data_IF_129664105416
#
_entry.id   IF_129664105416
#
_cell.length_a   1.000
_cell.length_b   1.000
_cell.length_c   1.000
_cell.angle_alpha   90.00
_cell.angle_beta   90.00
_cell.angle_gamma   90.00
#
_symmetry.space_group_name_H-M   'P 1'
#
loop_
_entity.id
_entity.type
_entity.pdbx_description
1 polymer ?
#
# COMPACT_ATOMS: atom_id res chain seq x y z
N UNK A 1 -2.61 -75.80 39.43
CA UNK A 1 -2.65 -75.05 38.19
C UNK A 1 -2.32 -73.99 37.98
N UNK A 2 -1.05 -74.07 37.61
CA UNK A 2 -0.56 -72.74 37.05
C UNK A 2 -0.61 -71.79 35.69
N UNK A 3 -0.87 -71.11 36.31
CA UNK A 3 -1.68 -69.43 34.95
C UNK A 3 -0.02 -68.73 34.71
N UNK A 4 0.50 -69.01 33.83
CA UNK A 4 1.68 -68.73 32.67
C UNK A 4 0.76 -67.56 31.99
N UNK A 5 1.00 -66.05 32.47
CA UNK A 5 1.01 -64.64 31.98
C UNK A 5 1.78 -64.22 30.95
N UNK A 6 1.79 -64.70 29.75
CA UNK A 6 2.36 -63.92 28.39
C UNK A 6 2.86 -62.02 28.11
N UNK A 7 3.59 -61.70 28.10
CA UNK A 7 3.22 -60.27 28.00
C UNK A 7 3.22 -59.95 26.16
N UNK A 8 2.04 -59.46 25.85
CA UNK A 8 1.75 -58.67 24.70
C UNK A 8 2.40 -57.38 24.27
N UNK A 9 3.75 -57.37 23.75
CA UNK A 9 4.14 -56.34 23.49
C UNK A 9 3.27 -55.88 21.81
N UNK A 10 2.63 -55.03 21.84
CA UNK A 10 2.04 -54.08 21.35
C UNK A 10 2.92 -52.81 20.94
N UNK A 11 3.63 -53.50 19.25
CA UNK A 11 4.65 -52.39 18.88
C UNK A 11 3.69 -51.39 18.52
N UNK A 12 3.71 -50.05 18.56
CA UNK A 12 2.71 -48.94 17.64
C UNK A 12 3.61 -48.42 16.36
N UNK A 13 3.46 -48.68 15.38
CA UNK A 13 4.21 -48.06 14.24
C UNK A 13 3.52 -46.34 14.77
N UNK A 14 4.16 -45.66 14.78
CA UNK A 14 4.42 -43.98 14.10
C UNK A 14 4.50 -43.51 13.17
N UNK A 15 3.56 -43.38 12.45
CA UNK A 15 3.53 -42.92 10.85
C UNK A 15 3.64 -41.55 11.15
N UNK A 16 4.79 -41.10 11.17
CA UNK A 16 5.38 -39.61 11.20
C UNK A 16 4.76 -39.05 9.42
N UNK A 17 3.60 -38.84 9.51
CA UNK A 17 3.47 -38.00 8.22
C UNK A 17 4.24 -36.61 8.15
N UNK A 18 5.29 -36.83 6.96
CA UNK A 18 5.89 -35.31 6.62
C UNK A 18 4.59 -34.27 6.73
N UNK A 19 5.05 -33.43 7.44
CA UNK A 19 4.46 -31.90 7.61
C UNK A 19 4.81 -31.31 6.12
N UNK A 20 4.09 -30.91 5.33
CA UNK A 20 4.49 -30.90 3.70
C UNK A 20 4.27 -29.15 4.62
N UNK A 21 5.61 -28.37 4.35
CA UNK A 21 5.70 -27.43 4.56
C UNK A 21 4.62 -26.25 3.36
N UNK A 22 3.76 -25.89 4.09
CA UNK A 22 2.97 -25.21 2.57
C UNK A 22 3.75 -24.03 2.39
N UNK A 23 3.98 -23.84 1.01
CA UNK A 23 4.49 -22.81 0.07
C UNK A 23 4.09 -21.67 1.23
N UNK A 24 4.84 -20.73 0.97
CA UNK A 24 5.04 -19.31 1.97
C UNK A 24 4.04 -18.60 0.66
N UNK A 25 2.80 -17.62 0.67
CA UNK A 25 2.41 -16.69 -0.36
C UNK A 25 3.85 -15.68 -1.12
N UNK A 26 3.41 -15.97 -2.33
CA UNK A 26 4.62 -15.55 -3.35
C UNK A 26 4.38 -13.68 -2.57
N UNK A 27 4.51 -12.87 -2.31
CA UNK A 27 4.09 -11.16 -1.97
C UNK A 27 4.82 -10.68 -3.31
N UNK A 28 4.86 -9.37 -3.66
CA UNK A 28 5.16 -8.92 -5.04
C UNK A 28 6.59 -8.12 -4.28
N UNK A 29 7.87 -7.97 -4.87
CA UNK A 29 8.85 -7.50 -4.72
C UNK A 29 8.71 -6.36 -5.14
N UNK A 30 7.56 -5.08 -5.28
CA UNK A 30 7.42 -3.72 -5.67
C UNK A 30 8.17 -3.15 -3.83
N UNK A 31 8.66 -2.12 -4.33
CA UNK A 31 9.12 -1.63 -2.86
C UNK A 31 8.47 0.07 -3.03
N UNK A 32 8.05 0.46 -3.92
CA UNK A 32 7.48 1.67 -4.56
C UNK A 32 6.37 1.66 -5.11
N UNK A 33 5.76 2.69 -5.28
CA UNK A 33 4.90 2.66 -6.42
C UNK A 33 4.98 3.02 -7.50
N UNK A 34 4.52 2.37 -8.50
CA UNK A 34 4.36 2.76 -9.27
C UNK A 34 2.51 2.68 -10.80
N UNK A 35 3.27 3.70 -11.51
CA UNK A 35 2.20 3.51 -12.81
C UNK A 35 1.71 2.02 -13.40
N UNK A 36 0.54 1.48 -12.88
CA UNK A 36 0.39 0.17 -13.94
C UNK A 36 -0.60 0.04 -14.39
N UNK A 37 -0.71 -0.36 -15.54
CA UNK A 37 -1.89 -0.81 -16.49
C UNK A 37 -2.84 -2.27 -15.76
N UNK A 38 -3.87 -1.47 -15.03
CA UNK A 38 -4.81 -2.38 -15.17
C UNK A 38 -5.61 -3.09 -16.18
N UNK A 39 -5.60 -2.79 -17.21
CA UNK A 39 -5.91 -3.65 -18.57
C UNK A 39 -5.50 -5.27 -18.85
N UNK A 40 -4.59 -5.52 -18.20
CA UNK A 40 -4.29 -6.98 -17.88
C UNK A 40 -4.75 -7.57 -16.52
N UNK A 41 -5.18 -7.03 -15.59
CA UNK A 41 -5.99 -7.55 -14.45
C UNK A 41 -7.37 -8.25 -14.54
N UNK A 42 -6.96 -9.33 -14.57
CA UNK A 42 -8.30 -10.29 -14.51
C UNK A 42 -10.01 -9.50 -13.93
N UNK A 43 -9.30 -8.93 -12.27
CA UNK A 43 -9.91 -8.45 -11.06
C UNK A 43 -10.23 -7.06 -11.66
N UNK A 44 -9.96 -6.59 -12.71
CA UNK A 44 -10.40 -4.84 -13.02
C UNK A 44 -11.11 -4.84 -12.67
N UNK A 45 -12.69 -5.39 -13.75
CA UNK A 45 -13.88 -5.33 -13.45
C UNK A 45 -14.78 -5.97 -12.72
N UNK A 46 -14.04 -7.05 -11.55
CA UNK A 46 -14.59 -7.43 -10.38
C UNK A 46 -14.62 -6.82 -8.93
N UNK A 47 -15.81 -5.85 -8.55
CA UNK A 47 -15.32 -5.26 -7.66
C UNK A 47 -15.30 -6.00 -6.08
N UNK A 48 -16.16 -6.80 -6.12
CA UNK A 48 -15.80 -8.38 -5.03
C UNK A 48 -15.07 -8.88 -4.46
N UNK A 49 -14.34 -9.41 -5.88
CA UNK A 49 -12.77 -10.10 -6.22
C UNK A 49 -13.18 -11.63 -6.25
N UNK A 50 -12.54 -12.15 -5.53
CA UNK A 50 -12.85 -13.99 -4.99
C UNK A 50 -13.63 -13.94 -3.95
N UNK A 51 -13.82 -13.03 -2.99
CA UNK A 51 -14.57 -13.32 -1.87
C UNK A 51 -15.42 -14.76 -2.08
N UNK A 52 -15.50 -15.47 -1.24
CA UNK A 52 -16.65 -16.87 -1.02
C UNK A 52 -17.61 -16.86 0.02
N UNK A 53 -17.66 -15.41 0.70
CA UNK A 53 -18.73 -15.06 1.78
C UNK A 53 -19.64 -13.87 1.66
N UNK A 54 -20.82 -13.58 1.75
CA UNK A 54 -21.46 -12.21 1.62
C UNK A 54 -21.09 -11.42 2.07
N UNK A 55 -20.50 -11.33 3.79
CA UNK A 55 -19.20 -10.42 4.10
C UNK A 55 -18.16 -10.17 3.39
N UNK A 56 -17.58 -11.04 3.05
CA UNK A 56 -15.95 -10.91 2.48
C UNK A 56 -16.53 -10.23 1.26
N UNK A 57 -17.55 -10.72 0.43
CA UNK A 57 -18.55 -9.60 -1.03
C UNK A 57 -18.62 -7.98 -0.57
N UNK A 58 -19.05 -7.74 0.11
CA UNK A 58 -19.61 -6.60 0.58
C UNK A 58 -18.59 -5.74 1.50
N UNK A 59 -17.22 -6.55 1.22
CA UNK A 59 -16.11 -5.78 2.14
C UNK A 59 -15.22 -5.60 0.95
N UNK A 60 -15.14 -6.32 -0.17
CA UNK A 60 -14.53 -6.04 -0.94
C UNK A 60 -14.61 -5.04 -2.27
N UNK A 61 -16.00 -5.40 -1.91
CA UNK A 61 -16.54 -3.62 -3.37
C UNK A 61 -16.20 -2.37 -2.12
N UNK A 62 -16.18 -2.82 -1.00
CA UNK A 62 -15.92 -1.17 -0.57
C UNK A 62 -14.54 -0.89 -0.58
N UNK A 63 -13.33 -1.97 -0.61
CA UNK A 63 -12.06 -2.09 -0.82
C UNK A 63 -11.71 -1.61 -2.01
N UNK A 64 -12.41 -1.61 -3.19
CA UNK A 64 -12.43 -1.96 -4.19
C UNK A 64 -13.21 -0.43 -5.29
N UNK A 65 -13.76 -0.36 -4.08
CA UNK A 65 -14.85 1.23 -4.94
C UNK A 65 -13.87 2.26 -5.16
N UNK A 66 -14.70 2.85 -6.07
CA UNK A 66 -13.96 4.34 -7.04
C UNK A 66 -12.97 5.14 -5.60
N UNK A 67 -12.00 5.91 -6.00
CA UNK A 67 -11.32 6.91 -5.23
C UNK A 67 -12.67 8.01 -4.88
N UNK A 68 -12.97 8.43 -3.98
CA UNK A 68 -13.64 9.78 -3.28
C UNK A 68 -13.36 10.77 -4.45
N UNK A 69 -14.02 11.59 -4.79
CA UNK A 69 -13.85 12.95 -5.13
C UNK A 69 -13.52 14.02 -4.49
N UNK A 70 -12.54 14.60 -4.04
CA UNK A 70 -11.98 15.42 -3.57
C UNK A 70 -12.48 17.24 -3.61
N UNK A 71 -13.37 17.06 -4.28
CA UNK A 71 -13.57 19.10 -4.97
C UNK A 71 -14.78 18.77 -4.25
N UNK A 72 -14.26 19.78 -3.23
CA UNK A 72 -15.80 20.70 -2.58
C UNK A 72 -15.84 19.46 -1.35
N UNK A 73 -15.37 18.60 -0.94
CA UNK A 73 -15.77 18.40 0.06
C UNK A 73 -13.90 18.44 1.49
N UNK A 74 -14.35 18.93 2.48
CA UNK A 74 -13.31 18.92 3.23
C UNK A 74 -13.50 18.15 4.13
N UNK A 75 -13.14 16.74 4.47
CA UNK A 75 -12.82 15.72 5.45
C UNK A 75 -12.82 16.07 6.78
N UNK A 76 -13.51 15.30 7.61
CA UNK A 76 -13.19 15.76 9.23
C UNK A 76 -11.34 15.29 9.22
N UNK A 77 -10.52 16.18 9.78
CA UNK A 77 -9.44 15.80 10.10
C UNK A 77 -9.32 15.57 11.02
N UNK A 78 -7.95 14.40 11.45
CA UNK A 78 -8.48 13.51 12.84
C UNK A 78 -6.84 13.10 13.12
N UNK A 79 -6.44 12.62 14.15
CA UNK A 79 -4.89 12.35 14.69
C UNK A 79 -5.41 10.42 15.78
N UNK A 80 -4.71 10.11 15.68
CA UNK A 80 -4.74 8.68 16.35
C UNK A 80 -5.27 8.81 17.39
N UNK A 81 -5.57 9.79 18.27
CA UNK A 81 -6.41 9.59 19.57
C UNK A 81 -7.62 10.07 19.26
N UNK A 82 -7.86 11.09 17.85
CA UNK A 82 -9.44 11.26 17.95
C UNK A 82 -10.20 10.51 16.82
N UNK A 83 -9.66 9.67 16.45
CA UNK A 83 -9.65 8.79 14.91
C UNK A 83 -9.91 7.57 16.33
N UNK A 84 -9.71 7.11 17.24
CA UNK A 84 -9.65 6.12 18.38
C UNK A 84 -10.96 6.19 19.13
N UNK A 85 -11.34 7.73 19.53
CA UNK A 85 -12.32 7.84 20.49
C UNK A 85 -13.68 8.32 19.21
N UNK A 86 -13.08 8.86 17.73
CA UNK A 86 -14.68 8.70 16.85
C UNK A 86 -15.45 7.00 16.39
N UNK A 87 -14.62 6.20 16.64
CA UNK A 87 -14.85 4.65 16.26
C UNK A 87 -15.55 3.85 17.44
N UNK A 88 -14.40 4.27 18.47
CA UNK A 88 -14.96 3.50 19.94
C UNK A 88 -16.44 3.02 20.28
N UNK A 89 -17.47 4.08 20.09
CA UNK A 89 -18.68 3.35 20.14
C UNK A 89 -19.16 2.48 19.57
N UNK A 90 -18.79 2.14 18.45
CA UNK A 90 -18.97 1.33 17.41
C UNK A 90 -18.12 -0.12 17.83
N UNK A 91 -17.14 -0.26 18.08
CA UNK A 91 -16.09 -1.07 18.16
C UNK A 91 -16.56 -1.97 19.43
N UNK A 92 -16.63 -1.01 20.98
CA UNK A 92 -17.70 -1.47 21.79
C UNK A 92 -18.20 -2.56 21.68
N UNK A 93 -19.24 -1.92 20.97
CA UNK A 93 -20.91 -3.03 20.59
C UNK A 93 -20.63 -3.85 19.22
N UNK A 94 -19.08 -4.10 18.98
CA UNK A 94 -18.99 -4.86 17.55
C UNK A 94 -18.06 -5.52 17.94
N UNK A 95 -16.95 -5.34 19.22
CA UNK A 95 -15.58 -6.10 19.20
C UNK A 95 -16.11 -8.17 18.87
N UNK A 96 -14.93 -8.70 17.99
CA UNK A 96 -14.82 -9.95 17.51
C UNK A 96 -16.50 -9.96 16.65
N UNK A 97 -16.89 -9.31 16.10
CA UNK A 97 -18.16 -9.57 15.53
C UNK A 97 -17.64 -9.52 14.07
N UNK A 98 -18.32 -10.46 12.64
CA UNK A 98 -18.51 -10.17 11.44
C UNK A 98 -19.22 -9.19 11.08
N UNK A 99 -19.46 -8.75 9.66
CA UNK A 99 -20.64 -7.80 9.31
C UNK A 99 -22.02 -9.12 9.31
N UNK A 100 -21.78 -10.22 8.92
CA UNK A 100 -22.81 -10.81 8.95
C UNK A 100 -23.56 -11.30 10.48
N UNK A 101 -22.98 -11.03 11.75
CA UNK A 101 -22.96 -10.89 13.05
C UNK A 101 -23.41 -9.46 13.49
N UNK A 102 -23.94 -8.86 12.76
CA UNK A 102 -24.50 -7.43 12.56
C UNK A 102 -25.85 -7.43 12.91
N UNK A 103 -26.53 -6.67 13.93
CA UNK A 103 -27.52 -6.28 14.04
C UNK A 103 -28.35 -5.42 12.81
N UNK A 104 -29.72 -5.05 12.36
CA UNK A 104 -30.10 -4.06 11.83
C UNK A 104 -29.60 -2.96 11.70
N UNK A 105 -29.37 -2.29 13.60
CA UNK A 105 -28.85 -0.98 13.81
C UNK A 105 -27.57 -1.17 13.83
N UNK A 106 -26.86 -1.81 13.82
CA UNK A 106 -25.28 -1.87 13.38
C UNK A 106 -25.24 -2.13 12.49
N UNK A 107 -25.84 -1.98 11.62
CA UNK A 107 -25.41 -2.25 9.99
C UNK A 107 -25.63 -0.72 9.53
N UNK A 108 -26.78 -0.46 10.00
CA UNK A 108 -27.60 1.13 9.42
C UNK A 108 -26.33 2.03 9.73
N UNK A 109 -25.36 2.19 11.14
CA UNK A 109 -24.52 2.50 11.64
C UNK A 109 -23.44 1.99 10.70
N UNK A 110 -22.74 1.05 10.24
CA UNK A 110 -21.82 1.33 9.80
C UNK A 110 -21.63 1.60 8.35
N UNK A 111 -22.65 1.40 7.84
CA UNK A 111 -23.23 2.20 6.51
C UNK A 111 -22.70 3.50 6.93
N UNK A 112 -23.15 4.13 7.40
CA UNK A 112 -22.60 5.96 8.08
C UNK A 112 -21.82 6.08 8.06
N UNK A 113 -20.57 5.18 8.91
CA UNK A 113 -19.24 5.34 9.15
C UNK A 113 -18.50 5.22 7.73
N UNK A 114 -18.85 4.33 6.79
CA UNK A 114 -18.36 3.56 5.69
C UNK A 114 -18.40 4.76 4.18
N UNK A 115 -19.83 5.58 4.79
CA UNK A 115 -19.45 6.05 3.87
C UNK A 115 -19.00 7.58 3.97
N UNK A 116 -18.02 8.07 5.19
CA UNK A 116 -17.52 8.87 5.13
C UNK A 116 -15.95 8.85 4.35
N UNK A 117 -15.24 10.12 4.08
CA UNK A 117 -14.25 10.22 3.57
C UNK A 117 -13.95 11.15 4.86
N UNK A 118 -12.17 10.62 5.53
CA UNK A 118 -11.60 11.26 6.66
C UNK A 118 -10.31 11.39 6.01
N UNK A 119 -9.70 12.38 7.07
CA UNK A 119 -8.40 13.05 6.60
C UNK A 119 -7.33 12.29 7.80
N UNK A 120 -6.67 11.94 7.87
CA UNK A 120 -5.90 10.96 9.09
C UNK A 120 -4.54 11.79 9.09
N UNK A 121 -3.92 12.30 10.72
CA UNK A 121 -2.52 12.27 10.44
C UNK A 121 -1.83 11.73 11.47
N UNK A 122 -0.69 11.55 11.05
CA UNK A 122 0.42 10.33 12.01
C UNK A 122 1.46 10.39 11.37
N UNK A 123 2.66 9.24 11.31
CA UNK A 123 3.57 8.96 10.85
C UNK A 123 3.85 7.73 10.34
N UNK A 124 4.14 8.01 9.12
CA UNK A 124 4.51 6.46 8.18
C UNK A 124 5.78 5.96 8.33
N UNK A 125 5.27 4.64 9.26
CA UNK A 125 6.73 4.44 9.80
C UNK A 125 7.04 2.56 8.67
N UNK A 126 6.19 2.07 8.57
CA UNK A 126 6.00 0.76 7.71
C UNK A 126 5.43 1.05 6.47
N UNK A 127 5.66 0.68 5.28
CA UNK A 127 5.09 0.26 3.80
C UNK A 127 5.33 -0.81 3.14
N UNK A 128 4.30 -1.93 2.70
CA UNK A 128 4.72 -3.12 1.93
C UNK A 128 3.50 -3.50 1.12
N UNK A 129 3.64 -3.95 0.06
CA UNK A 129 3.00 -4.88 -0.77
C UNK A 129 2.42 -5.96 0.16
N UNK A 130 0.89 -5.61 0.46
CA UNK A 130 -0.14 -7.09 0.86
C UNK A 130 0.19 -8.11 0.21
N UNK A 131 0.00 -9.40 1.33
CA UNK A 131 -0.34 -10.22 0.61
C UNK A 131 -1.36 -10.23 -0.88
N UNK A 132 -1.29 -11.76 -1.38
CA UNK A 132 -2.37 -11.99 -2.08
C UNK A 132 -3.67 -12.35 -1.40
N UNK A 133 -4.53 -11.37 -1.36
CA UNK A 133 -6.04 -10.83 -1.33
C UNK A 133 -7.10 -11.64 -1.81
N UNK A 134 -8.38 -11.61 -1.44
CA UNK A 134 -9.36 -11.94 -2.40
C UNK A 134 -9.84 -10.46 -2.76
N UNK A 135 -10.22 -9.55 -2.32
CA UNK A 135 -10.17 -8.18 -2.77
C UNK A 135 -9.35 -7.93 -3.97
N UNK A 136 -8.74 -9.00 -4.30
CA UNK A 136 -7.14 -8.63 -5.65
C UNK A 136 -7.36 -9.65 -6.86
N UNK A 137 -8.33 -10.33 -6.29
CA UNK A 137 -8.71 -12.09 -7.12
C UNK A 137 -7.28 -13.02 -6.38
N UNK A 138 -6.67 -12.83 -5.41
CA UNK A 138 -5.02 -13.36 -4.92
C UNK A 138 -4.01 -12.65 -5.83
N UNK A 139 -4.24 -11.92 -6.74
CA UNK A 139 -2.91 -11.22 -7.69
C UNK A 139 -1.98 -10.83 -6.77
N UNK A 140 -0.35 -11.27 -7.17
CA UNK A 140 1.14 -10.90 -6.39
C UNK A 140 1.42 -9.61 -7.42
N UNK A 141 0.71 -9.33 -8.71
CA UNK A 141 1.09 -8.17 -9.38
C UNK A 141 -0.10 -6.86 -9.07
N UNK A 142 -0.92 -7.25 -8.90
CA UNK A 142 -1.88 -5.93 -7.83
C UNK A 142 -2.42 -6.60 -7.19
N UNK A 143 -2.07 -5.89 -6.01
CA UNK A 143 -1.65 -6.02 -5.00
C UNK A 143 -2.27 -4.15 -3.78
N UNK A 144 -2.80 -4.49 -2.64
CA UNK A 144 -2.91 -3.84 -2.14
C UNK A 144 -1.66 -2.88 -1.25
N UNK A 145 -1.62 -1.64 -1.07
CA UNK A 145 -0.36 -1.27 -0.16
C UNK A 145 -0.84 -0.89 0.93
N UNK A 146 -0.03 -1.54 1.99
CA UNK A 146 -0.64 -1.45 3.85
C UNK A 146 0.22 -0.28 4.20
N UNK A 147 -0.01 0.27 5.07
CA UNK A 147 0.65 1.27 5.06
C UNK A 147 0.19 1.63 6.72
N UNK A 148 1.64 1.24 7.76
CA UNK A 148 1.17 1.57 8.98
C UNK A 148 1.54 2.85 9.64
N UNK A 149 0.78 2.99 10.20
CA UNK A 149 0.75 4.47 10.73
C UNK A 149 0.75 5.04 12.00
N UNK A 150 1.80 5.44 12.75
CA UNK A 150 1.80 5.33 14.14
C UNK A 150 1.56 6.90 14.83
N UNK A 151 1.25 7.20 15.65
CA UNK A 151 0.92 8.43 16.60
C UNK A 151 2.08 9.48 16.81
N UNK A 152 3.41 8.50 16.78
CA UNK A 152 4.94 9.06 17.02
C UNK A 152 5.53 8.59 16.06
N UNK A 153 6.74 8.83 15.33
CA UNK A 153 7.74 8.49 14.46
C UNK A 153 9.03 6.93 15.36
N UNK A 154 8.86 6.45 14.49
CA UNK A 154 10.05 5.66 15.14
C UNK A 154 11.44 5.28 14.14
N UNK A 155 12.22 4.86 15.00
CA UNK A 155 13.94 4.93 14.43
C UNK A 155 14.09 3.15 13.98
N UNK A 156 13.24 2.24 14.30
CA UNK A 156 13.05 0.75 14.41
C UNK A 156 12.02 0.81 13.74
N UNK A 157 11.44 -0.68 13.23
CA UNK A 157 10.49 -1.53 12.67
C UNK A 157 9.89 -1.46 13.83
N UNK A 158 8.65 -1.97 13.61
CA UNK A 158 8.02 -2.12 14.51
C UNK A 158 8.29 -3.27 15.56
N UNK A 159 8.15 -3.34 16.42
CA UNK A 159 8.78 -4.21 17.93
C UNK A 159 8.14 -4.27 19.27
N UNK A 160 7.76 -5.58 19.78
CA UNK A 160 7.36 -5.71 21.17
C UNK A 160 7.72 -4.52 22.14
N UNK A 161 6.52 -3.93 22.98
CA UNK A 161 6.38 -2.35 23.34
C UNK A 161 5.97 -1.32 23.05
N UNK A 162 5.85 -1.57 21.52
CA UNK A 162 5.66 -0.07 20.44
C UNK A 162 4.22 -0.14 20.37
N UNK A 163 3.09 1.30 20.31
CA UNK A 163 2.01 1.26 20.10
C UNK A 163 1.31 0.59 18.69
N UNK A 164 0.62 -0.14 18.13
CA UNK A 164 0.15 -0.35 17.30
C UNK A 164 -0.69 0.53 16.38
N UNK A 165 -0.09 0.61 15.24
CA UNK A 165 -0.62 1.42 14.04
C UNK A 165 -2.24 1.54 13.76
N UNK A 166 -2.35 2.66 13.44
CA UNK A 166 -3.34 2.41 11.99
C UNK A 166 -3.20 2.28 10.43
N UNK A 167 -3.59 1.19 10.11
CA UNK A 167 -4.13 0.94 8.71
C UNK A 167 -4.61 1.46 7.65
N UNK A 168 -3.52 1.82 6.84
CA UNK A 168 -4.46 2.80 5.83
C UNK A 168 -3.80 1.63 4.28
N UNK A 169 -4.57 2.07 3.19
CA UNK A 169 -4.54 0.91 2.26
C UNK A 169 -4.88 1.48 0.87
N UNK A 170 -3.51 1.28 0.35
CA UNK A 170 -4.04 1.37 -1.52
C UNK A 170 -4.21 0.73 -2.11
N UNK A 171 -5.57 0.52 -2.58
CA UNK A 171 -5.82 -0.17 -3.73
C UNK A 171 -5.45 -0.08 -5.08
N UNK A 172 -5.13 -1.36 -5.81
CA UNK A 172 -4.64 -1.16 -7.43
C UNK A 172 -5.01 -0.17 -7.93
N UNK A 173 -6.51 0.01 -8.23
CA UNK A 173 -7.23 1.44 -8.32
C UNK A 173 -6.75 2.62 -8.88
N UNK A 174 -6.08 2.72 -7.29
CA UNK A 174 -5.93 4.76 -6.86
C UNK A 174 -4.47 4.22 -7.03
N UNK A 175 -3.46 3.65 -7.15
CA UNK A 175 -1.93 3.67 -7.20
C UNK A 175 -1.60 4.71 -7.98
N UNK A 176 -1.79 4.15 -9.42
CA UNK A 176 -1.45 5.08 -10.40
C UNK A 176 -1.70 6.97 -10.60
N UNK A 177 -3.31 7.39 -9.57
CA UNK A 177 -3.45 8.35 -9.40
C UNK A 177 -2.42 8.73 -8.58
N UNK A 178 -1.97 8.34 -7.25
CA UNK A 178 -1.48 8.79 -6.60
C UNK A 178 -0.12 9.33 -6.71
N UNK A 179 0.62 8.01 -7.60
CA UNK A 179 2.16 7.96 -8.24
C UNK A 179 1.86 9.03 -9.16
N UNK A 180 1.14 9.30 -9.53
CA UNK A 180 1.17 10.72 -10.72
C UNK A 180 0.95 12.20 -9.75
N UNK A 181 0.52 11.73 -8.79
CA UNK A 181 0.47 13.57 -7.64
C UNK A 181 1.60 13.35 -6.97
N UNK A 182 2.48 12.35 -7.49
CA UNK A 182 4.18 12.82 -6.84
C UNK A 182 4.12 11.78 -5.27
N UNK A 183 3.38 10.75 -5.04
CA UNK A 183 3.62 9.82 -3.94
C UNK A 183 5.08 9.27 -3.46
N UNK A 184 5.29 9.10 -3.09
CA UNK A 184 6.94 7.85 -2.98
C UNK A 184 6.64 7.92 -1.88
N UNK A 185 6.54 6.46 -1.48
CA UNK A 185 6.48 5.48 -0.09
C UNK A 185 7.53 5.30 0.30
N UNK A 186 8.97 5.18 -0.19
CA UNK A 186 10.51 5.22 0.13
C UNK A 186 10.68 6.26 1.06
N UNK A 187 10.17 7.46 0.12
CA UNK A 187 10.55 8.80 0.98
C UNK A 187 9.54 8.99 2.08
N UNK A 188 8.35 8.58 2.15
CA UNK A 188 7.65 8.91 3.42
C UNK A 188 7.60 7.82 4.67
N UNK A 189 8.19 6.72 4.23
CA UNK A 189 8.28 5.41 5.26
C UNK A 189 9.35 5.31 6.06
N UNK A 190 9.46 5.00 6.78
CA UNK A 190 11.38 5.07 7.62
C UNK A 190 11.39 3.39 6.87
N UNK A 191 10.76 2.71 6.45
CA UNK A 191 10.73 1.51 6.49
C UNK A 191 10.00 0.56 5.50
N UNK A 192 10.44 -0.54 4.16
CA UNK A 192 9.44 -1.10 4.22
C UNK A 192 9.98 -2.19 4.11
N UNK A 193 8.64 -3.59 4.25
CA UNK A 193 8.69 -4.80 4.36
C UNK A 193 9.00 -5.75 2.98
N UNK A 194 10.50 -6.41 2.74
CA UNK A 194 10.16 -7.14 2.07
C UNK A 194 9.62 -7.97 1.73
N UNK A 195 9.44 -8.79 0.88
CA UNK A 195 8.91 -10.03 0.80
C UNK A 195 9.11 -11.25 1.72
N UNK A 196 10.44 -11.44 1.36
CA UNK A 196 10.99 -12.52 2.37
C UNK A 196 10.34 -12.03 3.81
N UNK A 197 9.60 -11.16 4.25
CA UNK A 197 9.36 -10.69 5.41
C UNK A 197 10.16 -9.77 6.21
N UNK A 198 11.42 -9.49 6.07
CA UNK A 198 12.77 -8.47 6.43
C UNK A 198 11.85 -6.95 6.17
N UNK A 199 12.72 -6.28 7.53
CA UNK A 199 12.34 -4.77 7.30
C UNK A 199 13.49 -4.48 7.04
N UNK A 200 13.48 -3.53 5.82
CA UNK A 200 14.59 -2.86 4.96
C UNK A 200 14.20 -1.30 5.48
N UNK A 201 15.46 -0.41 6.22
CA UNK A 201 15.60 0.95 6.19
C UNK A 201 15.55 1.61 4.64
N UNK A 202 14.65 2.43 4.62
CA UNK A 202 14.81 3.50 3.49
C UNK A 202 15.79 4.41 3.22
N UNK A 203 16.63 4.51 4.40
CA UNK A 203 17.36 5.79 4.58
C UNK A 203 16.53 7.33 4.79
N UNK A 204 15.24 7.24 4.90
CA UNK A 204 14.72 8.36 5.35
C UNK A 204 13.79 8.41 6.86
N UNK A 205 14.00 9.29 7.55
CA UNK A 205 13.07 8.82 8.79
C UNK A 205 11.62 9.00 8.18
N UNK A 206 10.87 8.10 9.29
CA UNK A 206 9.21 8.05 8.83
C UNK A 206 8.44 9.74 9.42
N UNK A 207 8.04 9.96 8.05
CA UNK A 207 7.84 11.54 7.45
C UNK A 207 6.06 11.62 8.42
N UNK A 208 5.33 12.80 8.63
CA UNK A 208 4.26 13.01 9.37
C UNK A 208 3.48 12.98 8.10
N UNK A 209 2.31 12.65 7.79
CA UNK A 209 1.66 12.34 6.46
C UNK A 209 0.45 12.48 6.96
N UNK A 210 -0.64 13.52 6.31
CA UNK A 210 -1.94 13.39 5.87
C UNK A 210 -2.28 12.36 4.77
N UNK A 211 -3.03 11.33 5.09
CA UNK A 211 -3.86 9.98 4.70
C UNK A 211 -5.38 10.75 4.33
N UNK A 212 -6.19 11.03 3.17
CA UNK A 212 -7.42 11.13 3.03
C UNK A 212 -7.63 9.50 2.47
N UNK A 213 -8.92 9.19 2.87
CA UNK A 213 -9.32 8.35 1.97
C UNK A 213 -10.90 7.40 2.69
N UNK A 214 -11.30 6.77 2.64
CA UNK A 214 -13.22 5.88 3.08
C UNK A 214 -12.67 5.18 4.43
N UNK A 215 -13.36 5.62 5.58
CA UNK A 215 -13.48 4.65 6.16
C UNK A 215 -14.03 3.01 6.09
N UNK A 216 -13.61 2.22 6.57
CA UNK A 216 -13.85 0.98 6.04
C UNK A 216 -13.53 0.13 7.59
N UNK A 217 -14.41 -1.26 7.74
CA UNK A 217 -14.26 -1.86 8.99
C UNK A 217 -13.85 -2.73 8.46
N UNK A 218 -12.51 -3.41 8.44
CA UNK A 218 -12.12 -4.59 7.84
C UNK A 218 -12.49 -5.50 9.07
N UNK A 219 -13.43 -6.07 9.10
CA UNK A 219 -14.22 -7.51 10.14
C UNK A 219 -13.63 -8.65 10.20
N UNK A 220 -12.56 -8.75 9.00
CA UNK A 220 -12.13 -10.48 9.52
C UNK A 220 -10.92 -10.07 10.37
N UNK A 221 -10.85 -9.18 10.40
CA UNK A 221 -9.33 -8.99 11.77
C UNK A 221 -9.56 -8.22 12.83
N UNK A 222 -11.38 -8.57 13.19
CA UNK A 222 -11.79 -7.81 14.40
C UNK A 222 -11.50 -8.43 15.56
N UNK A 223 -10.30 -9.43 15.42
CA UNK A 223 -10.20 -10.16 16.70
C UNK A 223 -9.07 -9.66 17.74
N UNK A 224 -8.58 -10.53 19.17
CA UNK A 224 -7.94 -9.66 19.89
C UNK A 224 -6.74 -10.50 18.93
N UNK A 225 -6.44 -11.26 18.49
CA UNK A 225 -4.90 -11.55 17.90
C UNK A 225 -4.47 -10.15 16.82
N UNK A 226 -5.27 -9.83 16.18
CA UNK A 226 -5.18 -8.60 15.15
C UNK A 226 -4.82 -7.21 15.80
N UNK A 227 -6.15 -6.81 16.89
CA UNK A 227 -6.36 -5.74 17.38
C UNK A 227 -5.99 -5.31 18.94
N UNK A 228 -5.61 -4.70 19.23
CA UNK A 228 -5.09 -4.23 20.85
C UNK A 228 -4.30 -3.25 20.68
N UNK A 229 -4.20 -2.05 21.95
CA UNK A 229 -3.67 -0.83 22.29
C UNK A 229 -1.78 -0.50 21.28
N UNK A 230 -1.03 -2.05 22.00
CA UNK A 230 0.09 -2.17 21.84
C UNK A 230 1.15 -3.71 21.52
N UNK A 231 2.08 -3.52 20.59
CA UNK A 231 2.70 -5.05 20.16
C UNK A 231 3.42 -5.89 21.28
N UNK A 232 2.61 -7.11 21.04
CA UNK A 232 2.99 -8.09 22.47
C UNK A 232 4.31 -8.53 21.79
N UNK A 233 3.62 -9.29 20.54
CA UNK A 233 4.86 -9.88 19.70
C UNK A 233 4.95 -9.70 18.81
N UNK A 234 6.46 -10.33 18.16
CA UNK A 234 7.07 -9.99 16.79
C UNK A 234 7.13 -11.77 16.66
N UNK A 235 6.51 -12.35 15.63
CA UNK A 235 6.71 -13.68 14.89
C UNK A 235 7.75 -13.89 14.29
N UNK A 236 8.40 -14.98 13.91
CA UNK A 236 9.52 -15.29 13.42
C UNK A 236 9.14 -14.79 11.50
N UNK A 237 8.07 -14.86 11.11
CA UNK A 237 7.63 -14.04 9.91
C UNK A 237 7.48 -12.25 10.00
N UNK A 238 8.17 -12.12 11.14
CA UNK A 238 7.83 -10.13 11.44
C UNK A 238 6.46 -10.01 11.44
N UNK A 239 5.91 -11.04 11.48
CA UNK A 239 4.52 -10.39 11.75
C UNK A 239 4.06 -10.11 12.65
N UNK A 240 3.63 -8.78 13.75
CA UNK A 240 3.37 -8.69 14.76
C UNK A 240 2.19 -8.80 15.36
N UNK A 241 2.21 -8.51 16.60
CA UNK A 241 0.48 -9.36 17.12
C UNK A 241 -0.03 -8.36 18.61
N UNK A 242 -0.40 -7.68 18.81
CA UNK A 242 -1.59 -7.38 17.65
C UNK A 242 -0.78 -6.51 16.91
N UNK A 243 -1.74 -6.43 15.28
CA UNK A 243 -1.11 -5.68 14.11
C UNK A 243 -1.88 -4.24 14.03
N UNK A 244 -2.54 -4.02 14.59
CA UNK A 244 -2.94 -2.54 14.40
C UNK A 244 -3.71 -2.41 15.88
N UNK A 245 -4.24 -0.95 16.00
CA UNK A 245 -5.32 -0.56 17.07
C UNK A 245 -6.91 -0.99 17.03
N UNK A 246 -7.31 -0.63 15.93
CA UNK A 246 -8.28 -1.47 15.79
C UNK A 246 -8.70 -1.99 14.44
N UNK A 247 -10.23 -2.23 13.97
CA UNK A 247 -10.72 -3.07 13.11
C UNK A 247 -10.67 -1.96 12.22
N UNK A 248 -11.14 -0.76 12.35
CA UNK A 248 -11.41 0.04 11.19
C UNK A 248 -9.58 0.64 10.73
N UNK A 249 -9.85 1.04 9.00
CA UNK A 249 -8.99 1.60 8.46
C UNK A 249 -9.42 2.37 7.66
N UNK A 250 -8.45 2.82 6.54
CA UNK A 250 -8.42 4.07 5.65
C UNK A 250 -8.28 3.23 4.23
N UNK A 251 -9.83 3.53 3.22
CA UNK A 251 -9.53 2.57 2.56
C UNK A 251 -10.73 2.44 1.64
N UNK A 252 -10.70 2.65 0.34
CA UNK A 252 -8.92 3.25 -0.23
C UNK A 252 -8.73 4.26 0.23
N UNK A 253 -7.15 4.29 0.21
CA UNK A 253 -6.63 5.72 0.19
C UNK A 253 -6.74 6.17 -1.42
N UNK A 254 -7.39 7.74 -1.33
CA UNK A 254 -7.80 8.55 -2.61
C UNK A 254 -6.35 9.65 -2.16
N UNK A 255 -5.88 10.44 -1.47
CA UNK A 255 -4.91 11.18 -1.46
C UNK A 255 -3.81 10.77 -0.30
N UNK A 256 -2.24 11.19 -0.29
CA UNK A 256 -1.21 11.01 0.94
C UNK A 256 -0.39 12.48 0.39
N UNK A 257 -0.47 13.12 1.85
CA UNK A 257 0.49 14.24 1.95
C UNK A 257 1.58 14.27 2.94
N UNK A 258 2.79 14.63 2.26
CA UNK A 258 4.27 15.50 3.73
C UNK A 258 3.25 16.25 4.24
N UNK A 259 3.38 17.01 5.55
CA UNK A 259 2.96 17.39 6.34
C UNK A 259 4.14 18.23 7.03
N UNK A 260 5.50 16.97 7.27
CA UNK A 260 6.94 17.35 7.56
C UNK A 260 7.53 18.18 6.68
N UNK A 261 7.31 17.77 5.23
CA UNK A 261 8.18 18.70 3.83
C UNK A 261 8.54 19.97 4.02
N UNK A 262 9.42 20.25 4.37
CA UNK A 262 10.00 21.77 3.79
C UNK A 262 9.88 21.27 2.41
N UNK A 263 8.83 22.23 2.04
CA UNK A 263 8.60 21.96 0.32
C UNK A 263 9.20 21.84 0.04
N UNK A 264 9.80 20.94 -1.41
CA UNK A 264 10.92 20.63 -1.95
C UNK A 264 11.28 22.32 -2.22
N UNK A 265 12.53 22.46 -2.21
CA UNK A 265 13.20 23.85 -2.40
C UNK A 265 12.98 23.46 -4.50
N UNK A 266 12.26 24.29 -4.80
CA UNK A 266 11.84 24.57 -5.89
C UNK A 266 12.95 24.06 -6.98
N UNK A 267 13.28 22.35 -7.73
CA UNK A 267 14.21 22.15 -8.24
C UNK A 267 13.74 23.32 -9.47
N UNK A 268 14.34 24.29 -9.76
CA UNK A 268 14.59 25.25 -11.09
C UNK A 268 12.98 25.16 -11.78
N UNK A 269 12.03 25.42 -11.53
CA UNK A 269 10.76 25.44 -12.17
C UNK A 269 11.36 26.87 -12.85
N UNK A 270 11.37 27.16 -14.03
CA UNK A 270 11.02 28.33 -14.47
C UNK A 270 9.83 29.13 -14.22
N UNK A 271 10.52 30.59 -13.61
CA UNK A 271 9.22 31.53 -13.01
C UNK A 271 7.85 31.97 -13.69
N UNK A 272 6.89 31.40 -13.63
CA UNK A 272 6.08 31.60 -13.56
C UNK A 272 5.57 33.04 -13.87
N UNK A 273 5.44 33.40 -14.95
CA UNK A 273 5.52 34.94 -15.70
C UNK A 273 4.15 35.38 -15.30
N UNK A 274 4.18 36.79 -14.76
CA UNK A 274 3.11 37.27 -13.97
C UNK A 274 2.42 38.06 -15.59
N UNK A 275 1.21 37.76 -15.56
CA UNK A 275 0.45 38.01 -16.31
C UNK A 275 0.58 39.37 -16.95
N UNK A 276 1.42 40.10 -17.72
CA UNK A 276 1.00 41.29 -18.05
C UNK A 276 0.18 41.52 -18.97
N UNK A 277 -0.72 42.26 -18.51
CA UNK A 277 -2.04 42.50 -19.88
C UNK A 277 -1.40 43.61 -20.87
N UNK A 278 -0.85 43.54 -21.63
CA UNK A 278 -1.02 43.91 -23.38
C UNK A 278 -1.19 43.57 -24.52
N UNK A 279 -2.02 44.16 -25.37
CA UNK A 279 -2.68 44.18 -26.16
C UNK A 279 -2.12 43.64 -27.70
N UNK A 280 -1.76 42.44 -28.29
CA UNK A 280 -0.78 42.18 -29.34
C UNK A 280 -0.51 40.75 -29.39
N UNK A 281 -1.23 39.57 -29.72
CA UNK A 281 -1.28 38.65 -29.68
C UNK A 281 -0.08 38.25 -30.93
N UNK A 282 0.59 37.92 -30.52
CA UNK A 282 2.38 36.58 -31.21
C UNK A 282 1.58 35.45 -30.85
N UNK A 283 2.18 34.24 -32.04
CA UNK A 283 1.26 33.04 -32.18
C UNK A 283 2.51 32.51 -30.48
N UNK A 284 1.37 31.63 -29.71
CA UNK A 284 1.77 30.89 -28.59
C UNK A 284 2.78 29.97 -28.80
N UNK A 285 4.11 29.77 -28.28
CA UNK A 285 4.90 28.79 -28.66
C UNK A 285 4.26 27.09 -28.43
N UNK A 286 4.41 26.17 -28.95
CA UNK A 286 3.67 24.95 -28.74
C UNK A 286 4.88 24.55 -28.31
N UNK A 287 4.93 23.72 -26.45
CA UNK A 287 5.31 22.97 -26.10
C UNK A 287 6.03 22.10 -26.60
N UNK A 288 7.18 21.79 -26.99
CA UNK A 288 7.80 20.45 -27.60
C UNK A 288 6.70 18.56 -27.10
N UNK A 289 6.97 18.15 -27.87
CA UNK A 289 6.04 17.15 -27.28
C UNK A 289 7.31 15.96 -26.54
N UNK A 290 6.46 15.41 -25.32
CA UNK A 290 7.42 14.90 -25.22
C UNK A 290 7.68 13.39 -25.20
N UNK A 291 9.01 12.94 -25.67
CA UNK A 291 9.67 11.59 -26.29
C UNK A 291 9.62 10.81 -25.10
N UNK A 292 9.15 9.91 -25.45
CA UNK A 292 9.55 8.34 -24.56
C UNK A 292 10.70 7.21 -25.46
N UNK A 293 10.56 6.20 -24.35
CA UNK A 293 11.27 5.15 -25.52
C UNK A 293 10.41 3.83 -24.33
N UNK A 294 11.31 2.79 -24.80
CA UNK A 294 10.50 1.18 -24.29
C UNK A 294 11.60 0.50 -23.96
N UNK A 295 12.13 -0.19 -22.60
CA UNK A 295 13.33 -0.63 -22.52
C UNK A 295 12.80 -2.22 -23.23
N UNK A 296 13.20 -2.78 -23.97
CA UNK A 296 13.38 -3.99 -25.04
C UNK A 296 13.73 -5.37 -23.87
N UNK A 297 14.66 -5.08 -22.80
CA UNK A 297 14.80 -5.79 -21.63
C UNK A 297 15.03 -5.50 -20.28
N UNK A 298 14.88 -5.90 -18.91
CA UNK A 298 15.25 -5.76 -17.62
C UNK A 298 17.08 -5.04 -17.97
N UNK A 299 16.82 -3.80 -17.48
CA UNK A 299 17.83 -2.51 -17.17
C UNK A 299 18.13 -2.05 -15.57
N UNK A 300 19.41 -2.58 -15.32
CA UNK A 300 19.59 -2.11 -13.73
C UNK A 300 20.29 -1.13 -13.75
N UNK A 301 19.90 -0.32 -12.66
CA UNK A 301 19.73 1.03 -12.68
C UNK A 301 20.43 1.30 -11.00
N UNK A 302 21.21 2.33 -10.82
CA UNK A 302 21.30 2.59 -9.22
C UNK A 302 20.63 3.85 -8.98
N UNK A 303 19.64 3.85 -8.24
CA UNK A 303 18.94 4.91 -7.39
C UNK A 303 19.34 5.26 -5.43
N UNK A 304 18.70 6.11 -5.18
CA UNK A 304 19.97 6.17 -4.17
C UNK A 304 19.57 5.44 -2.33
N UNK A 305 19.07 4.27 -3.10
CA UNK A 305 18.43 3.52 -2.06
C UNK A 305 18.74 2.15 -2.35
N UNK A 306 19.69 1.80 -3.27
CA UNK A 306 20.13 0.77 -3.94
C UNK A 306 20.37 0.46 -5.54
N UNK A 307 20.38 -0.86 -5.68
CA UNK A 307 20.19 -0.93 -6.94
C UNK A 307 18.93 -2.04 -7.47
N UNK A 308 18.24 -1.38 -8.50
CA UNK A 308 16.49 -1.63 -9.13
C UNK A 308 17.07 -1.83 -10.41
N UNK A 309 16.09 -3.25 -10.65
CA UNK A 309 15.74 -4.05 -12.19
C UNK A 309 14.60 -3.14 -12.87
N UNK A 310 14.73 -2.43 -13.57
CA UNK A 310 13.63 -1.93 -14.22
C UNK A 310 13.27 -2.83 -15.32
N UNK A 311 11.73 -3.38 -15.26
CA UNK A 311 11.34 -4.42 -16.08
C UNK A 311 11.78 -4.45 -17.50
N UNK A 312 11.38 -5.04 -18.59
CA UNK A 312 11.29 -5.04 -20.05
C UNK A 312 9.65 -4.09 -20.33
N UNK A 313 9.42 -3.77 -21.24
CA UNK A 313 8.20 -2.91 -21.51
C UNK A 313 7.87 -1.75 -20.74
N UNK A 314 8.74 -1.41 -19.46
CA UNK A 314 8.63 0.26 -19.35
C UNK A 314 9.05 1.09 -20.23
N UNK A 315 8.06 2.04 -19.96
CA UNK A 315 7.86 3.61 -21.12
C UNK A 315 8.58 4.32 -20.05
N UNK A 316 9.48 5.16 -20.42
CA UNK A 316 10.58 6.04 -19.59
C UNK A 316 10.60 7.35 -20.65
N UNK A 317 10.02 8.52 -19.71
CA UNK A 317 10.56 9.91 -20.40
C UNK A 317 11.47 10.21 -20.78
N UNK A 318 11.87 10.61 -22.26
CA UNK A 318 13.53 10.54 -22.32
C UNK A 318 13.66 12.49 -22.36
N UNK A 319 14.75 12.56 -21.64
CA UNK A 319 15.79 13.91 -21.11
C UNK A 319 16.11 14.20 -22.30
N UNK A 320 17.61 13.72 -22.36
CA UNK A 320 18.45 13.52 -23.42
C UNK A 320 18.95 11.64 -24.05
N UNK A 321 19.24 12.79 -25.46
CA UNK A 321 19.83 11.22 -25.92
C UNK A 321 20.91 11.63 -26.36
N UNK A 322 22.43 10.71 -26.20
CA UNK A 322 24.05 10.68 -25.95
C UNK A 322 24.42 9.91 -27.08
N UNK A 323 25.59 9.50 -27.71
CA UNK A 323 25.97 8.34 -28.25
C UNK A 323 26.34 7.65 -26.94
N UNK A 324 26.26 7.46 -25.52
CA UNK A 324 26.50 6.70 -24.41
C UNK A 324 25.44 5.75 -24.04
N UNK A 325 24.17 6.39 -24.55
CA UNK A 325 22.68 5.95 -23.87
C UNK A 325 21.63 7.17 -23.87
N UNK A 326 20.81 7.08 -23.38
CA UNK A 326 19.22 7.37 -23.35
C UNK A 326 19.50 8.34 -21.56
N UNK A 327 19.17 9.39 -21.77
CA UNK A 327 19.26 9.90 -20.15
C UNK A 327 17.57 9.98 -19.75
N UNK A 328 16.99 9.38 -18.99
CA UNK A 328 15.41 10.09 -19.06
C UNK A 328 15.19 10.03 -17.64
N UNK A 329 13.78 10.51 -16.97
CA UNK A 329 13.03 10.44 -15.91
C UNK A 329 12.66 9.22 -14.71
N UNK A 330 13.54 9.23 -13.94
CA UNK A 330 12.86 7.46 -12.89
C UNK A 330 12.92 8.35 -11.92
N UNK A 331 11.69 8.01 -11.36
CA UNK A 331 11.57 8.54 -9.66
C UNK A 331 12.19 9.69 -9.56
N UNK A 332 11.90 10.81 -10.23
CA UNK A 332 12.43 12.27 -10.15
C UNK A 332 14.22 12.53 -10.02
N UNK A 333 14.29 11.41 -10.82
CA UNK A 333 16.07 11.26 -10.70
C UNK A 333 16.34 11.15 -12.18
N UNK A 334 17.48 11.56 -13.13
CA UNK A 334 18.25 11.10 -13.88
C UNK A 334 19.06 10.05 -13.89
N UNK A 335 18.44 8.71 -14.95
CA UNK A 335 19.12 7.46 -15.28
C UNK A 335 19.60 7.66 -16.28
N UNK A 336 20.71 7.04 -16.65
CA UNK A 336 21.20 6.63 -18.05
C UNK A 336 20.94 5.10 -18.43
N UNK A 337 20.10 4.75 -19.51
CA UNK A 337 19.81 3.55 -19.63
C UNK A 337 20.69 3.36 -20.79
N UNK A 338 21.24 2.24 -21.29
CA UNK A 338 21.84 1.55 -22.40
C UNK A 338 20.62 2.14 -23.76
N UNK A 339 21.51 2.09 -24.65
CA UNK A 339 21.07 2.60 -26.02
C UNK A 339 19.86 1.56 -26.72
N UNK A 340 20.71 0.03 -26.65
CA UNK A 340 20.36 -1.12 -26.95
C UNK A 340 19.45 -1.87 -26.51
N UNK A 341 19.25 -1.38 -24.85
CA UNK A 341 18.32 -1.92 -23.93
C UNK A 341 16.75 -0.81 -24.75
N UNK A 342 16.81 -0.27 -25.57
CA UNK A 342 15.61 0.90 -25.75
C UNK A 342 14.93 0.54 -26.95
N UNK A 343 13.67 0.99 -27.33
CA UNK A 343 13.24 1.30 -28.80
C UNK A 343 12.25 2.58 -28.62
N UNK A 344 12.54 3.20 -29.34
CA UNK A 344 11.66 4.49 -29.58
C UNK A 344 10.11 4.62 -29.35
N UNK A 345 9.59 4.81 -28.72
CA UNK A 345 8.05 5.32 -28.24
C UNK A 345 7.34 5.99 -28.98
N UNK A 346 6.34 6.02 -29.98
CA UNK A 346 5.87 7.14 -31.00
C UNK A 346 5.34 8.13 -30.37
N UNK A 347 5.29 9.24 -30.55
CA UNK A 347 4.72 10.05 -29.85
C UNK A 347 3.04 9.88 -29.57
N UNK A 348 2.50 10.44 -28.65
CA UNK A 348 0.63 10.15 -28.00
C UNK A 348 0.08 11.09 -29.12
#
# INVERSE_FOLDING_TARGET
>A
MQIKTFPLTISLILLVAPFGSAERPRISEDRELKEIDLSAWDCRDRLEGTAKTSDGVERNRLKNREAATLTGTLPETMDTASFLRYISAFDSRTKGKRRQDLSPVQRAELEKYEQQLVSFTGYLVLAYAGPPESTNCGSTDFHDWHLEVFAAPSDHPPRPGDATPIICEITPRNQSALFRDGVRLQSLAAFIRAPDLTYEPTGHPARKVRITGNLLWDDDHNGAADVGPGIRTVAANKYHTPWRATAWEIHPVAKIEALDAEAPLAADLPPAATPAISPGAAPVPTKPAQEFVTLTRPVKIRIPYGEKVLPRGLRLPVKARSGQGITVDYLGQTQNIPQDATVAGGPQ
#
